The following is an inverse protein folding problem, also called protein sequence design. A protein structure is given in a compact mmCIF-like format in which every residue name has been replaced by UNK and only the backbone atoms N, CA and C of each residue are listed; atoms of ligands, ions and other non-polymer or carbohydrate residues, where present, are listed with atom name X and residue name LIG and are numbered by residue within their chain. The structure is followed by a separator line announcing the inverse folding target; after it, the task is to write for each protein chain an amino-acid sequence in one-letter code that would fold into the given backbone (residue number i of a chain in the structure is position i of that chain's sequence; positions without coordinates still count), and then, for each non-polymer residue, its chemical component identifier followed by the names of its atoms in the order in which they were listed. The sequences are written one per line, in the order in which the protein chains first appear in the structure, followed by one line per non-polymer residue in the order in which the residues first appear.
data_IF_122419906903
#
_entry.id   IF_122419906903
#
_cell.length_a   1.000
_cell.length_b   1.000
_cell.length_c   1.000
_cell.angle_alpha   90.00
_cell.angle_beta   90.00
_cell.angle_gamma   90.00
#
_symmetry.space_group_name_H-M   'P 1'
#
loop_
_entity.id
_entity.type
_entity.pdbx_description
1 polymer ?
#
# COMPACT_ATOMS: atom_id res chain seq x y z
N UNK A 1 -29.83 12.12 2.82
CA UNK A 1 -29.85 11.52 2.07
C UNK A 1 -28.41 10.41 1.50
N UNK A 2 -28.45 9.29 2.28
CA UNK A 2 -27.22 8.62 1.56
C UNK A 2 -27.20 8.34 0.04
N UNK A 3 -26.15 9.38 -0.44
CA UNK A 3 -25.92 9.23 -1.43
C UNK A 3 -25.36 7.57 -1.85
N UNK A 4 -25.51 6.86 -2.88
CA UNK A 4 -25.11 5.51 -3.71
C UNK A 4 -23.70 5.55 -3.06
N UNK A 5 -23.30 4.20 -2.92
CA UNK A 5 -22.19 3.89 -2.38
C UNK A 5 -21.60 3.96 -4.29
N UNK A 6 -20.47 4.02 -4.28
CA UNK A 6 -20.03 3.64 -6.10
C UNK A 6 -19.71 2.25 -6.21
N UNK A 7 -19.67 2.44 -7.73
CA UNK A 7 -19.86 1.05 -8.27
C UNK A 7 -18.54 0.21 -7.73
N UNK A 8 -18.84 -1.16 -7.33
CA UNK A 8 -18.02 -2.32 -6.88
C UNK A 8 -17.46 -2.16 -5.55
N UNK A 9 -17.91 -1.02 -4.92
CA UNK A 9 -17.95 -1.09 -3.34
C UNK A 9 -19.54 -1.74 -2.06
N UNK A 10 -19.38 -2.17 -1.55
CA UNK A 10 -20.61 -2.80 -1.04
C UNK A 10 -20.35 -3.21 0.64
N UNK A 11 -21.54 -2.59 1.33
CA UNK A 11 -21.43 -2.93 2.73
C UNK A 11 -22.13 -1.87 3.12
N UNK A 12 -22.01 -1.57 4.64
CA UNK A 12 -22.78 -0.72 5.60
C UNK A 12 -21.65 -0.29 6.09
N UNK A 13 -21.33 0.82 5.35
CA UNK A 13 -20.02 1.58 5.00
C UNK A 13 -20.50 3.32 5.22
N UNK A 14 -19.83 3.82 6.43
CA UNK A 14 -19.89 5.36 6.11
C UNK A 14 -18.87 6.37 5.65
N UNK A 15 -19.47 7.31 5.00
CA UNK A 15 -18.23 8.03 4.01
C UNK A 15 -17.63 8.72 5.28
N UNK A 16 -16.03 8.67 4.61
CA UNK A 16 -15.31 9.39 5.47
C UNK A 16 -14.60 10.51 4.89
N UNK A 17 -14.59 10.57 3.13
CA UNK A 17 -14.48 11.50 2.11
C UNK A 17 -14.63 11.18 1.07
N UNK A 18 -15.25 12.42 0.50
CA UNK A 18 -15.16 12.51 -0.88
C UNK A 18 -14.60 13.36 -2.02
N UNK A 19 -14.79 13.17 -3.21
CA UNK A 19 -13.95 14.05 -3.77
C UNK A 19 -13.61 14.08 -5.62
N UNK A 20 -13.32 14.79 -6.40
CA UNK A 20 -13.39 14.87 -7.66
C UNK A 20 -14.65 14.87 -8.48
N UNK A 21 -14.23 15.15 -9.75
CA UNK A 21 -15.66 15.19 -10.99
C UNK A 21 -15.42 14.32 -11.87
N UNK A 22 -16.70 14.38 -12.87
CA UNK A 22 -16.80 13.33 -14.00
C UNK A 22 -17.30 12.13 -13.31
N UNK A 23 -18.08 11.17 -14.17
CA UNK A 23 -18.57 9.75 -13.89
C UNK A 23 -17.19 8.22 -13.15
N UNK A 24 -17.89 7.73 -12.39
CA UNK A 24 -16.79 6.82 -12.32
C UNK A 24 -16.74 5.49 -13.66
N UNK A 25 -15.18 5.67 -13.56
CA UNK A 25 -14.99 4.70 -14.71
C UNK A 25 -15.54 2.91 -14.87
N UNK A 26 -16.21 2.64 -15.87
CA UNK A 26 -16.91 1.20 -15.79
C UNK A 26 -15.36 -0.34 -16.31
N UNK A 27 -16.03 -0.93 -15.45
CA UNK A 27 -15.06 -2.32 -15.04
C UNK A 27 -16.04 -3.57 -15.11
N UNK A 28 -15.33 -4.24 -15.98
CA UNK A 28 -15.81 -5.88 -16.13
C UNK A 28 -14.99 -6.71 -15.16
N UNK A 29 -14.25 -6.59 -14.84
CA UNK A 29 -12.86 -7.75 -14.37
C UNK A 29 -12.19 -6.82 -13.43
N UNK A 30 -11.83 -7.49 -12.11
CA UNK A 30 -10.86 -7.21 -11.37
C UNK A 30 -9.84 -7.99 -11.58
N UNK A 31 -8.66 -7.37 -10.50
CA UNK A 31 -7.56 -8.15 -10.62
C UNK A 31 -6.85 -8.17 -8.99
N UNK A 32 -6.70 -9.14 -8.57
CA UNK A 32 -6.04 -9.02 -6.92
C UNK A 32 -4.59 -8.90 -6.70
N UNK A 33 -4.33 -7.65 -6.24
CA UNK A 33 -3.22 -7.19 -5.68
C UNK A 33 -3.49 -6.95 -3.87
N UNK A 34 -1.95 -6.60 -3.41
CA UNK A 34 -2.05 -6.74 -1.94
C UNK A 34 -1.30 -5.75 -1.32
N UNK A 35 -1.04 -5.10 -0.18
CA UNK A 35 -0.49 -4.21 0.18
C UNK A 35 -0.36 -4.12 1.58
N UNK A 36 0.99 -4.38 2.32
CA UNK A 36 1.36 -4.65 3.74
C UNK A 36 1.88 -3.61 4.33
N UNK A 37 1.77 -2.98 5.53
CA UNK A 37 2.26 -1.91 6.19
C UNK A 37 2.75 -2.23 7.61
N UNK A 38 3.86 -2.05 7.76
CA UNK A 38 4.61 -2.23 9.53
C UNK A 38 4.56 -1.12 9.64
N UNK A 39 3.82 -1.11 11.27
CA UNK A 39 3.50 0.14 12.02
C UNK A 39 4.28 -0.37 13.53
N UNK A 40 5.23 0.49 13.59
CA UNK A 40 5.97 -0.18 15.38
C UNK A 40 5.91 1.34 16.07
N UNK A 41 5.71 1.12 17.29
CA UNK A 41 6.02 2.66 17.98
C UNK A 41 5.16 3.70 17.33
N UNK A 42 5.53 4.70 17.15
CA UNK A 42 5.32 5.99 16.49
C UNK A 42 5.65 5.75 14.88
N UNK A 43 6.13 4.85 14.49
CA UNK A 43 6.66 4.70 12.93
C UNK A 43 6.10 4.01 12.21
N UNK A 44 6.12 4.13 10.80
CA UNK A 44 5.49 3.49 9.77
C UNK A 44 6.42 3.20 8.82
N UNK A 45 7.08 1.48 8.43
CA UNK A 45 7.46 1.47 7.20
C UNK A 45 7.21 1.63 5.53
N UNK A 46 7.68 2.06 4.96
CA UNK A 46 7.30 2.36 3.77
C UNK A 46 8.60 1.88 2.70
N UNK A 47 8.74 1.66 1.49
CA UNK A 47 9.32 1.21 0.64
C UNK A 47 9.66 1.92 -0.72
N UNK A 48 10.88 2.95 -0.87
CA UNK A 48 10.88 3.66 -2.09
C UNK A 48 10.48 2.63 -3.28
N UNK A 49 9.82 2.85 -4.14
CA UNK A 49 10.17 2.00 -5.58
C UNK A 49 10.71 2.32 -6.01
N UNK A 50 12.21 1.15 -6.81
CA UNK A 50 13.09 1.80 -8.07
C UNK A 50 12.77 1.03 -9.24
N UNK A 51 11.65 0.25 -9.66
CA UNK A 51 11.66 -0.26 -10.45
C UNK A 51 10.15 -0.77 -10.74
N UNK A 52 9.14 -0.99 -12.27
CA UNK A 52 7.81 -1.07 -11.94
C UNK A 52 6.95 0.23 -12.12
N UNK A 53 5.38 -0.59 -11.86
CA UNK A 53 4.38 0.32 -11.88
C UNK A 53 4.71 1.36 -10.43
N UNK A 54 4.50 2.15 -10.76
CA UNK A 54 4.74 3.18 -9.41
C UNK A 54 6.35 3.87 -9.03
N UNK A 55 6.94 3.70 -9.63
CA UNK A 55 8.55 3.74 -9.72
C UNK A 55 8.53 5.54 -9.22
N UNK A 56 9.70 5.67 -8.36
CA UNK A 56 9.81 7.02 -7.74
C UNK A 56 8.32 7.20 -6.51
N UNK A 57 8.07 6.36 -6.36
CA UNK A 57 7.01 6.37 -4.95
C UNK A 57 7.16 5.93 -4.12
N UNK A 58 7.17 6.56 -2.78
CA UNK A 58 7.06 5.52 -1.38
C UNK A 58 5.67 4.79 -1.64
N UNK A 59 5.50 3.57 -1.12
CA UNK A 59 4.61 2.67 -0.59
C UNK A 59 4.73 1.72 0.47
N UNK A 60 3.85 1.03 0.65
CA UNK A 60 3.90 -0.04 1.28
C UNK A 60 4.40 -1.56 0.56
N UNK A 61 4.30 -2.53 0.93
CA UNK A 61 5.07 -3.84 0.78
C UNK A 61 4.08 -4.66 0.07
N UNK A 62 3.86 -5.10 -1.50
CA UNK A 62 2.87 -6.05 -1.85
C UNK A 62 2.40 -5.83 -3.42
N UNK A 63 2.05 -6.68 -4.32
CA UNK A 63 2.36 -7.60 -5.20
C UNK A 63 0.98 -8.35 -5.62
N UNK A 64 0.92 -9.11 -6.68
CA UNK A 64 -0.12 -9.52 -7.49
C UNK A 64 -0.53 -10.77 -6.46
N UNK A 65 -1.71 -10.92 -6.57
CA UNK A 65 -2.16 -12.30 -5.55
C UNK A 65 -2.45 -13.42 -6.77
N UNK A 66 -1.21 -14.34 -6.70
CA UNK A 66 -0.34 -15.55 -7.26
C UNK A 66 -2.06 -16.67 -7.55
N UNK A 67 -1.91 -17.59 -8.49
CA UNK A 67 -2.72 -18.64 -8.31
C UNK A 67 -2.60 -19.50 -7.24
N UNK A 68 -3.49 -19.99 -6.27
CA UNK A 68 -2.93 -21.27 -5.48
C UNK A 68 -3.35 -20.51 -3.81
N UNK A 69 -3.19 -19.16 -3.90
CA UNK A 69 -2.32 -18.31 -2.49
C UNK A 69 -4.06 -17.49 -2.40
N UNK A 70 -4.22 -17.19 -1.35
CA UNK A 70 -5.05 -16.15 -0.76
C UNK A 70 -4.21 -15.11 -0.23
N UNK A 71 -5.15 -13.74 -0.61
CA UNK A 71 -4.24 -13.11 -0.23
C UNK A 71 -3.67 -12.01 1.32
N UNK A 72 -3.94 -12.83 1.91
CA UNK A 72 -3.02 -12.83 3.15
C UNK A 72 -1.58 -13.21 3.21
N UNK A 73 -1.47 -15.12 2.64
CA UNK A 73 -0.64 -15.47 2.15
C UNK A 73 0.56 -14.53 1.26
N UNK A 74 -0.10 -14.18 0.17
CA UNK A 74 0.62 -13.00 -0.93
C UNK A 74 1.01 -12.01 -0.34
N UNK A 75 0.41 -11.34 0.33
CA UNK A 75 1.18 -10.46 1.68
C UNK A 75 2.05 -10.53 2.37
N UNK A 76 2.07 -11.72 3.02
CA UNK A 76 3.49 -12.02 3.40
C UNK A 76 4.48 -12.67 2.68
N UNK A 77 4.31 -12.86 1.49
CA UNK A 77 4.74 -13.64 0.87
C UNK A 77 5.67 -12.01 0.44
N UNK A 78 5.23 -10.87 -0.23
CA UNK A 78 5.57 -9.64 -1.08
C UNK A 78 6.53 -8.48 0.42
N UNK A 79 5.40 -9.14 1.39
CA UNK A 79 6.34 -8.34 2.57
C UNK A 79 7.69 -9.12 2.91
N UNK A 80 8.22 -10.44 2.57
CA UNK A 80 9.51 -10.85 2.57
C UNK A 80 10.39 -10.51 1.78
N UNK A 81 9.80 -10.80 0.67
CA UNK A 81 10.46 -10.45 -0.58
C UNK A 81 11.00 -9.20 -1.02
N UNK A 82 9.96 -8.06 -0.58
CA UNK A 82 10.53 -6.57 -0.75
C UNK A 82 11.55 -6.08 0.10
N UNK A 83 10.82 -6.18 1.38
CA UNK A 83 11.59 -5.91 2.81
C UNK A 83 12.03 -6.65 3.60
N UNK A 84 12.22 -7.98 3.57
CA UNK A 84 13.03 -8.98 3.88
C UNK A 84 12.66 -9.09 5.25
N UNK A 85 11.37 -8.96 5.95
CA UNK A 85 10.68 -9.02 7.32
C UNK A 85 9.40 -9.83 7.06
N UNK A 86 9.62 -10.51 8.45
CA UNK A 86 7.93 -11.28 8.76
C UNK A 86 7.42 -10.80 9.41
N UNK A 87 5.44 -10.39 9.50
CA UNK A 87 4.91 -9.86 10.58
C UNK A 87 3.41 -10.41 10.33
N UNK A 88 3.07 -10.86 11.92
CA UNK A 88 1.52 -11.16 11.41
C UNK A 88 0.40 -10.04 11.20
N UNK A 89 0.32 -10.41 10.24
CA UNK A 89 -0.27 -8.98 9.31
C UNK A 89 -1.98 -9.48 9.14
N UNK A 90 -2.99 -8.68 9.52
CA UNK A 90 -4.08 -8.42 9.95
C UNK A 90 -5.07 -7.58 8.86
N UNK A 91 -5.77 -7.73 8.00
CA UNK A 91 -6.48 -6.93 7.18
C UNK A 91 -6.76 -6.03 7.84
N UNK A 92 -6.66 -4.96 6.90
CA UNK A 92 -6.84 -3.04 7.44
C UNK A 92 -8.12 -2.61 6.48
N UNK A 93 -8.07 -2.98 5.49
CA UNK A 93 -9.33 -2.69 4.66
C UNK A 93 -9.14 -2.71 3.01
N UNK A 94 -10.16 -2.16 2.54
CA UNK A 94 -9.95 -3.22 0.29
C UNK A 94 -10.03 -2.15 -0.28
N UNK A 95 -9.22 -2.08 -1.43
CA UNK A 95 -9.12 -0.39 -2.25
C UNK A 95 -9.57 -1.31 -3.25
N UNK A 96 -10.44 -0.53 -4.16
CA UNK A 96 -10.74 -0.14 -5.57
C UNK A 96 -10.18 0.83 -6.53
N UNK A 97 -9.25 0.41 -7.50
CA UNK A 97 -8.63 1.39 -7.86
C UNK A 97 -9.25 1.14 -9.78
N UNK A 98 -9.21 2.22 -10.67
CA UNK A 98 -9.68 2.50 -11.86
C UNK A 98 -8.36 3.04 -12.09
N UNK A 99 -8.26 3.29 -14.01
CA UNK A 99 -7.03 3.76 -14.54
C UNK A 99 -7.79 3.64 -15.54
N UNK A 100 -8.01 4.70 -16.81
CA UNK A 100 -8.62 4.76 -17.93
C UNK A 100 -7.42 4.19 -19.02
N UNK A 101 -8.48 3.19 -19.55
CA UNK A 101 -7.39 2.36 -20.93
C UNK A 101 -7.02 0.86 -20.54
N UNK A 102 -6.57 0.76 -18.68
CA UNK A 102 -6.44 -0.65 -18.35
C UNK A 102 -7.15 -1.55 -18.52
N UNK A 103 -8.65 -1.77 -18.48
CA UNK A 103 -9.36 -2.72 -18.88
C UNK A 103 -9.79 -3.82 -17.64
N UNK A 104 -9.38 -3.69 -16.45
CA UNK A 104 -9.74 -4.11 -15.08
C UNK A 104 -9.57 -3.16 -14.17
N UNK A 105 -10.14 -3.50 -13.19
CA UNK A 105 -10.02 -3.19 -12.00
C UNK A 105 -9.12 -3.42 -11.14
N UNK A 106 -8.08 -2.32 -10.18
CA UNK A 106 -7.23 -2.60 -9.27
C UNK A 106 -7.91 -3.07 -8.28
N UNK A 107 -8.11 -4.61 -7.73
CA UNK A 107 -8.35 -4.71 -5.78
C UNK A 107 -7.54 -5.09 -5.09
N UNK A 108 -6.97 -3.82 -4.16
CA UNK A 108 -6.33 -4.32 -3.27
C UNK A 108 -6.74 -4.54 -2.31
N UNK A 109 -6.10 -5.69 -1.15
CA UNK A 109 -6.25 -5.69 0.10
C UNK A 109 -5.03 -4.95 0.89
N UNK A 110 -5.77 -4.31 2.00
CA UNK A 110 -4.90 -3.36 2.73
C UNK A 110 -4.71 -4.49 3.77
N UNK A 111 -3.17 -4.74 4.09
CA UNK A 111 -2.43 -5.31 5.39
C UNK A 111 -1.93 -4.17 6.33
N UNK A 112 -1.89 -4.62 7.64
CA UNK A 112 -1.10 -3.75 8.45
C UNK A 112 -0.40 -5.01 9.94
N UNK A 113 0.39 -4.81 10.66
CA UNK A 113 1.16 -5.44 11.37
C UNK A 113 1.40 -3.94 12.32
N UNK A 114 1.36 -4.19 13.69
CA UNK A 114 2.23 -3.84 14.81
C UNK A 114 3.35 -4.01 15.54
N UNK A 115 3.88 -5.51 14.65
CA UNK A 115 5.31 -6.16 15.27
C UNK A 115 5.92 -6.60 13.99
N UNK A 116 7.11 -6.83 14.07
CA UNK A 116 7.58 -7.76 13.32
C UNK A 116 8.57 -8.68 14.02
N UNK A 117 9.25 -8.77 12.96
CA UNK A 117 10.94 -10.06 13.13
C UNK A 117 11.70 -10.40 11.66
N UNK A 118 13.08 -9.60 12.11
CA UNK A 118 13.85 -9.50 10.89
C UNK A 118 14.72 -8.67 10.98
N UNK A 119 15.28 -7.98 10.01
CA UNK A 119 15.91 -6.97 9.71
C UNK A 119 15.03 -5.93 8.89
N UNK A 120 14.74 -5.32 8.53
CA UNK A 120 14.11 -4.14 7.39
C UNK A 120 15.18 -4.06 6.29
N UNK A 121 15.79 -4.56 5.35
CA UNK A 121 16.66 -4.32 4.40
C UNK A 121 16.43 -4.33 3.37
N UNK A 122 17.13 -3.58 1.82
CA UNK A 122 16.97 -4.17 0.51
C UNK A 122 17.69 -5.65 0.68
N UNK A 123 16.77 -6.38 0.48
CA UNK A 123 17.63 -7.58 0.85
C UNK A 123 18.61 -8.04 -0.58
N UNK A 124 19.86 -7.84 0.15
CA UNK A 124 21.11 -8.86 -0.78
C UNK A 124 21.65 -9.34 0.07
N UNK A 125 20.64 -10.65 0.06
CA UNK A 125 21.04 -11.88 0.42
C UNK A 125 22.05 -12.72 -0.37
N UNK A 126 23.45 -12.37 -0.25
CA UNK A 126 23.58 -13.19 -1.29
C UNK A 126 24.08 -14.37 -0.03
N UNK A 127 23.16 -16.13 -0.70
CA UNK A 127 23.68 -17.22 -0.33
C UNK A 127 24.29 -17.53 -1.30
N UNK A 128 25.65 -17.45 -0.46
CA UNK A 128 26.81 -18.48 -0.97
C UNK A 128 26.46 -19.62 -0.53
N UNK A 129 25.40 -20.47 -1.23
CA UNK A 129 25.28 -21.91 -1.11
C UNK A 129 25.62 -22.63 -2.64
N UNK A 130 26.54 -23.43 -2.54
CA UNK A 130 26.87 -24.15 -3.47
C UNK A 130 25.85 -24.87 -4.75
N UNK A 131 25.38 -24.33 -4.69
CA UNK A 131 24.05 -24.69 -6.11
C UNK A 131 23.90 -24.09 -7.58
N UNK A 132 24.77 -25.06 -8.11
CA UNK A 132 24.72 -25.15 -9.52
C UNK A 132 23.74 -24.23 -10.19
N UNK A 133 23.86 -23.38 -10.94
CA UNK A 133 23.54 -22.64 -11.73
C UNK A 133 22.55 -23.23 -12.47
N UNK A 134 21.33 -23.09 -12.49
CA UNK A 134 20.56 -23.38 -13.41
C UNK A 134 19.38 -22.19 -13.59
N UNK A 135 19.37 -22.08 -14.99
CA UNK A 135 18.80 -20.82 -15.42
C UNK A 135 17.52 -20.03 -14.64
N UNK A 136 17.18 -19.61 -13.68
CA UNK A 136 15.96 -19.75 -13.12
C UNK A 136 15.92 -18.10 -12.34
N UNK A 137 16.39 -18.34 -11.27
CA UNK A 137 16.98 -16.90 -10.11
C UNK A 137 16.77 -15.04 -10.96
N UNK A 138 15.65 -14.67 -11.22
CA UNK A 138 15.52 -13.60 -11.09
C UNK A 138 15.78 -13.24 -9.81
N UNK A 139 16.77 -12.06 -9.17
CA UNK A 139 17.27 -11.69 -8.35
C UNK A 139 16.15 -10.54 -8.26
N UNK A 140 15.16 -10.35 -7.38
CA UNK A 140 13.89 -9.57 -7.34
C UNK A 140 13.97 -8.33 -6.30
N UNK A 141 15.84 -8.31 -5.69
CA UNK A 141 16.05 -7.18 -4.49
C UNK A 141 16.44 -5.69 -5.04
N UNK A 142 16.52 -5.31 -5.79
CA UNK A 142 16.38 -3.91 -6.17
C UNK A 142 15.31 -3.35 -6.63
N UNK A 143 14.02 -3.85 -5.97
CA UNK A 143 12.36 -3.19 -6.55
C UNK A 143 12.45 -2.09 -5.78
N UNK A 144 12.35 -2.18 -4.35
CA UNK A 144 11.98 -1.37 -2.96
C UNK A 144 13.28 -1.63 -1.64
N UNK A 145 13.49 0.32 -1.35
CA UNK A 145 14.13 0.80 -0.50
C UNK A 145 13.40 0.76 0.74
N UNK A 146 13.26 -0.25 1.99
CA UNK A 146 12.77 0.10 3.17
C UNK A 146 13.64 1.44 3.98
N UNK A 147 12.45 1.95 4.64
CA UNK A 147 13.02 3.73 5.28
C UNK A 147 11.28 3.47 6.28
N UNK A 148 12.25 4.33 7.44
CA UNK A 148 11.51 4.40 8.40
C UNK A 148 10.94 5.58 8.45
N UNK A 149 9.14 6.41 8.84
CA UNK A 149 8.74 7.51 8.43
C UNK A 149 8.15 7.38 9.92
N UNK A 150 8.06 8.77 10.67
CA UNK A 150 7.63 9.51 11.82
C UNK A 150 5.84 9.76 11.68
N UNK A 151 5.50 8.94 12.55
CA UNK A 151 3.75 9.25 12.78
C UNK A 151 3.49 10.58 13.31
N UNK A 152 4.25 11.04 14.49
CA UNK A 152 4.19 11.72 15.04
C UNK A 152 4.83 13.50 14.64
N UNK A 153 3.93 14.91 14.94
CA UNK A 153 4.68 15.59 14.52
C UNK A 153 5.93 16.07 14.76
N UNK A 154 7.07 17.01 14.40
CA UNK A 154 8.12 17.34 14.78
C UNK A 154 7.78 17.99 16.03
N UNK A 155 8.18 17.74 17.27
CA UNK A 155 7.95 18.78 18.56
C UNK A 155 8.16 19.70 18.35
N UNK A 156 7.50 20.89 18.48
CA UNK A 156 8.31 22.38 18.75
C UNK A 156 9.09 22.50 20.28
N UNK A 157 10.02 21.98 19.70
CA UNK A 157 11.36 22.70 20.83
C UNK A 157 12.41 21.66 21.27
N UNK A 158 11.99 20.63 20.68
CA UNK A 158 13.20 19.52 21.56
C UNK A 158 14.15 18.79 20.85
N UNK A 159 14.83 18.88 20.34
CA UNK A 159 16.09 18.60 20.24
C UNK A 159 16.91 17.42 20.92
N UNK A 160 17.10 16.37 21.21
CA UNK A 160 18.27 15.36 21.54
C UNK A 160 18.39 14.09 21.73
N UNK A 161 17.88 13.36 20.34
CA UNK A 161 17.81 12.06 20.13
C UNK A 161 18.42 11.93 18.65
N UNK A 162 19.72 11.35 18.43
CA UNK A 162 20.03 11.35 17.11
C UNK A 162 19.62 10.66 16.20
N UNK A 163 18.20 10.39 15.86
CA UNK A 163 17.26 9.56 14.97
C UNK A 163 16.13 10.54 14.89
N UNK A 164 16.87 11.66 13.72
CA UNK A 164 15.63 12.37 13.12
C UNK A 164 15.07 11.58 11.77
N UNK A 165 14.00 11.17 12.56
CA UNK A 165 13.34 10.21 11.43
C UNK A 165 12.04 11.08 10.61
N UNK A 166 12.00 11.35 9.72
CA UNK A 166 11.51 11.97 8.40
C UNK A 166 10.12 11.87 8.86
N UNK A 167 9.34 12.88 8.53
CA UNK A 167 7.59 12.22 7.89
C UNK A 167 7.32 11.64 7.12
N UNK A 168 5.86 11.20 6.98
CA UNK A 168 5.44 10.69 5.36
C UNK A 168 5.47 11.42 4.71
N UNK A 169 6.35 11.29 3.51
CA UNK A 169 6.20 12.15 2.45
C UNK A 169 4.75 11.72 1.49
N UNK A 170 3.59 12.29 1.44
CA UNK A 170 2.51 12.35 1.24
C UNK A 170 2.51 12.80 -0.53
N UNK A 171 3.26 14.01 -0.53
CA UNK A 171 4.04 14.33 -1.98
C UNK A 171 5.00 13.61 -2.88
N UNK A 172 5.15 12.25 -2.40
CA UNK A 172 5.94 11.60 -3.03
C UNK A 172 5.44 9.92 -2.67
N UNK A 173 4.04 9.90 -2.33
CA UNK A 173 3.19 8.84 -2.53
C UNK A 173 2.23 9.18 -3.65
N UNK A 174 1.22 8.28 -3.91
CA UNK A 174 0.38 8.14 -4.79
C UNK A 174 -0.43 9.07 -4.28
N UNK A 175 -1.83 9.67 -4.86
CA UNK A 175 -2.62 10.94 -4.83
C UNK A 175 -3.74 10.45 -3.40
N UNK A 176 -3.81 9.64 -3.58
CA UNK A 176 -4.92 8.72 -2.56
C UNK A 176 -4.56 8.43 -1.21
N UNK A 177 -3.55 8.40 -1.54
CA UNK A 177 -2.49 7.93 0.55
C UNK A 177 -3.09 8.74 1.32
N UNK A 178 -3.23 9.95 0.98
CA UNK A 178 -3.47 10.87 1.80
C UNK A 178 -4.89 10.92 2.39
N UNK A 179 -5.75 10.10 1.78
CA UNK A 179 -7.18 9.81 2.88
C UNK A 179 -7.26 8.60 3.35
N UNK A 180 -6.76 7.45 2.72
CA UNK A 180 -6.54 6.55 3.55
C UNK A 180 -5.95 5.79 5.04
N UNK A 181 -4.38 6.45 3.96
CA UNK A 181 -3.08 6.28 5.38
C UNK A 181 -4.21 6.58 6.72
N UNK A 182 -4.03 7.64 6.86
CA UNK A 182 -4.54 8.01 8.01
C UNK A 182 -5.53 7.11 9.03
N UNK A 183 -6.34 6.67 8.31
CA UNK A 183 -7.64 5.30 8.67
C UNK A 183 -6.24 4.01 8.93
N UNK A 184 -5.53 3.77 7.96
CA UNK A 184 -4.70 2.40 8.52
C UNK A 184 -4.07 2.76 9.65
N UNK A 185 -3.46 4.11 9.95
CA UNK A 185 -2.45 4.65 11.10
C UNK A 185 -3.63 4.37 12.38
N UNK A 186 -4.29 4.50 12.35
CA UNK A 186 -5.51 4.63 13.77
C UNK A 186 -5.85 3.13 13.63
N UNK A 187 -5.67 2.11 13.25
CA UNK A 187 -6.57 0.89 13.19
C UNK A 187 -7.90 1.00 12.83
N UNK A 188 -8.26 2.30 11.96
CA UNK A 188 -9.62 1.90 11.51
C UNK A 188 -9.82 0.91 10.17
N UNK A 189 -10.47 0.00 10.13
CA UNK A 189 -10.86 -0.72 9.09
C UNK A 189 -11.66 0.15 7.60
N UNK A 190 -11.01 0.56 6.78
CA UNK A 190 -11.55 1.14 5.66
C UNK A 190 -11.82 0.12 4.25
N UNK A 191 -12.89 1.06 3.48
CA UNK A 191 -13.22 0.49 1.97
C UNK A 191 -12.75 2.02 1.63
N UNK A 192 -12.60 2.04 -0.11
CA UNK A 192 -12.36 3.14 -0.97
C UNK A 192 -12.26 2.49 -2.35
N UNK A 193 -12.29 3.78 -2.68
CA UNK A 193 -12.29 3.67 -4.94
C UNK A 193 -11.61 4.71 -5.05
N UNK A 194 -10.65 4.92 -6.03
CA UNK A 194 -10.23 6.50 -6.94
C UNK A 194 -10.03 5.48 -8.13
N UNK A 195 -10.53 6.06 -8.83
CA UNK A 195 -10.55 6.78 -10.29
C UNK A 195 -9.23 7.65 -10.80
N UNK A 196 -8.66 7.10 -11.64
CA UNK A 196 -7.04 7.83 -12.36
C UNK A 196 -6.92 7.81 -13.57
N UNK A 197 -6.37 9.03 -14.07
CA UNK A 197 -5.99 9.15 -15.47
C UNK A 197 -4.62 9.57 -15.56
N UNK A 198 -4.03 9.00 -16.55
CA UNK A 198 -2.84 9.29 -17.55
C UNK A 198 -2.63 10.65 -17.96
N UNK A 199 -1.89 11.79 -17.60
CA UNK A 199 -1.93 12.83 -17.84
C UNK A 199 -0.38 12.77 -18.15
N UNK A 200 -0.04 12.51 -19.16
CA UNK A 200 1.73 12.56 -19.76
C UNK A 200 2.21 11.23 -19.84
N UNK A 201 3.20 11.27 -18.43
CA UNK A 201 3.92 10.41 -17.79
C UNK A 201 3.61 9.82 -16.53
N UNK A 202 2.54 10.51 -15.92
CA UNK A 202 1.83 10.33 -14.50
C UNK A 202 0.12 10.56 -14.36
N UNK A 203 -0.35 9.22 -13.46
CA UNK A 203 -1.24 9.20 -13.15
C UNK A 203 -1.69 10.16 -11.93
N UNK A 204 -2.71 10.67 -12.05
CA UNK A 204 -3.29 11.45 -11.35
C UNK A 204 -5.06 11.23 -11.20
N UNK A 205 -5.40 11.24 -9.69
CA UNK A 205 -6.09 10.73 -9.02
C UNK A 205 -7.91 12.28 -9.80
N UNK A 206 -8.70 11.51 -10.80
CA UNK A 206 -9.81 12.11 -10.71
C UNK A 206 -10.91 12.29 -9.87
N UNK A 207 -10.91 11.04 -9.45
CA UNK A 207 -12.66 10.90 -8.46
C UNK A 207 -12.19 9.57 -7.39
N UNK A 208 -12.48 9.98 -5.95
CA UNK A 208 -12.50 9.23 -4.92
C UNK A 208 -13.59 9.52 -3.97
N UNK A 209 -13.64 8.44 -3.70
CA UNK A 209 -14.50 7.74 -2.29
C UNK A 209 -13.93 6.90 -0.70
N UNK A 210 -13.83 7.45 0.15
CA UNK A 210 -13.36 6.38 1.20
C UNK A 210 -13.78 6.54 2.17
N UNK A 211 -14.29 5.47 2.68
CA UNK A 211 -14.75 5.49 3.86
C UNK A 211 -14.95 3.86 5.26
N UNK A 212 -15.44 4.50 6.23
CA UNK A 212 -14.85 3.17 7.47
C UNK A 212 -16.42 2.32 7.08
N UNK A 213 -16.04 1.29 7.91
CA UNK A 213 -16.76 0.11 8.13
C UNK A 213 -17.84 0.73 9.75
N UNK A 214 -18.93 0.37 9.48
CA UNK A 214 -19.70 0.77 10.60
C UNK A 214 -19.53 -0.37 11.18
N UNK A 215 -19.43 -0.31 12.65
CA UNK A 215 -19.25 -1.41 13.73
C UNK A 215 -21.24 -1.88 13.66
N UNK A 216 -21.44 -2.58 14.34
CA UNK A 216 -22.99 -2.96 14.23
C UNK A 216 -23.37 -3.12 16.23
#
# INVERSE_FOLDING_TARGET
MTSALPPGLEGNLVEYVRGGEGDWLPFDQKRLYTNAFVIQDDKILLGWKKRGFGVNKYNGFGGKVELGETPAEAAMRELKEEAGIVAPLEHAGSLLFMTKGAGWAFQIEMFSARSYSGIPTEQVLFYMCDCVVTDGLRHRTDEMRPEWFSLVPPASGLSDTNESVMQIPYEKMWDDDVYWLPLLVQGQKFVGRADFVMEGDEFRMTRHWFGTIKDH
#
